data_IF_702007485283
#
_entry.id   IF_702007485283
#
_cell.length_a   1.000
_cell.length_b   1.000
_cell.length_c   1.000
_cell.angle_alpha   90.00
_cell.angle_beta   90.00
_cell.angle_gamma   90.00
#
_symmetry.space_group_name_H-M   'P 1'
#
loop_
_entity.id
_entity.type
_entity.pdbx_description
1 polymer ?
#
# COMPACT_ATOMS: atom_id res chain seq x y z
N UNK A 1 -1.00 -17.84 1.96
CA UNK A 1 -1.08 -16.99 0.71
C UNK A 1 -1.30 -17.95 -0.63
N UNK A 2 -0.42 -18.26 -1.29
CA UNK A 2 -0.59 -19.32 -2.42
C UNK A 2 -1.28 -19.41 -2.95
N UNK A 3 -2.19 -20.63 -2.10
CA UNK A 3 -2.95 -21.50 -2.19
C UNK A 3 -4.25 -20.55 -2.21
N UNK A 4 -4.28 -19.49 -1.85
CA UNK A 4 -5.64 -18.71 -1.89
C UNK A 4 -5.86 -18.04 -3.14
N UNK A 5 -4.64 -17.81 -3.46
CA UNK A 5 -4.11 -16.97 -4.82
C UNK A 5 -4.45 -17.99 -6.09
N UNK A 6 -4.39 -19.72 -5.88
CA UNK A 6 -4.12 -20.56 -7.06
C UNK A 6 -5.95 -21.00 -7.00
N UNK A 7 -6.32 -20.86 -5.84
CA UNK A 7 -8.07 -21.17 -5.69
C UNK A 7 -8.67 -20.41 -6.09
N UNK A 8 -8.53 -18.96 -6.07
CA UNK A 8 -9.25 -17.86 -6.96
C UNK A 8 -9.02 -17.77 -8.62
N UNK A 9 -7.60 -18.19 -8.73
CA UNK A 9 -7.63 -18.00 -10.25
C UNK A 9 -8.37 -19.33 -11.18
N UNK A 10 -8.45 -20.75 -10.14
CA UNK A 10 -9.47 -21.71 -10.67
C UNK A 10 -10.52 -21.39 -10.92
N UNK A 11 -11.11 -20.77 -9.94
CA UNK A 11 -12.72 -20.43 -9.92
C UNK A 11 -12.96 -19.08 -10.65
N UNK A 12 -12.27 -18.52 -11.15
CA UNK A 12 -12.11 -17.21 -12.30
C UNK A 12 -12.72 -16.24 -11.41
N UNK A 13 -12.56 -16.35 -10.29
CA UNK A 13 -13.09 -14.94 -9.79
C UNK A 13 -11.66 -13.45 -9.65
N UNK A 14 -11.91 -12.77 -10.11
CA UNK A 14 -10.53 -11.63 -10.81
C UNK A 14 -11.08 -10.91 -9.72
N UNK A 15 -12.30 -10.65 -8.98
CA UNK A 15 -11.90 -9.60 -7.38
C UNK A 15 -11.37 -10.30 -6.34
N UNK A 16 -12.02 -11.64 -5.63
CA UNK A 16 -11.37 -12.76 -4.68
C UNK A 16 -9.84 -13.09 -5.19
N UNK A 17 -8.81 -12.82 -6.69
CA UNK A 17 -8.05 -12.97 -7.05
C UNK A 17 -7.25 -11.69 -6.28
N UNK A 18 -8.13 -10.37 -6.95
CA UNK A 18 -7.47 -8.87 -6.60
C UNK A 18 -6.96 -9.01 -5.22
N UNK A 19 -8.13 -9.10 -4.04
CA UNK A 19 -7.90 -9.55 -2.74
C UNK A 19 -6.96 -10.38 -2.04
N UNK A 20 -6.86 -11.62 -2.39
CA UNK A 20 -5.81 -12.24 -2.16
C UNK A 20 -4.45 -11.52 -2.46
N UNK A 21 -4.47 -11.00 -3.59
CA UNK A 21 -2.98 -10.60 -3.83
C UNK A 21 -2.60 -9.53 -3.15
N UNK A 22 -4.03 -8.31 -2.54
CA UNK A 22 -3.48 -7.15 -1.33
C UNK A 22 -3.38 -7.71 -0.38
N UNK A 23 -3.61 -8.57 0.06
CA UNK A 23 -3.25 -9.26 1.08
C UNK A 23 -1.80 -10.03 1.79
N UNK A 24 -1.46 -10.87 -0.02
CA UNK A 24 -0.42 -11.26 -0.03
C UNK A 24 0.88 -9.90 -0.01
N UNK A 25 0.68 -9.26 -0.05
CA UNK A 25 1.56 -7.77 -0.62
C UNK A 25 1.98 -7.25 0.92
N UNK A 26 0.51 -6.72 1.58
CA UNK A 26 0.26 -6.51 3.05
C UNK A 26 1.25 -7.81 4.33
N UNK A 27 0.83 -9.08 4.02
CA UNK A 27 2.06 -10.01 4.73
C UNK A 27 3.21 -9.93 4.01
N UNK A 28 3.54 -9.76 3.19
CA UNK A 28 5.05 -9.50 3.03
C UNK A 28 5.95 -8.24 2.99
N UNK A 29 4.92 -7.28 3.28
CA UNK A 29 5.43 -5.64 3.53
C UNK A 29 5.46 -5.94 5.43
N UNK A 30 4.79 -6.64 6.13
CA UNK A 30 4.77 -6.61 7.40
C UNK A 30 6.52 -7.77 7.88
N UNK A 31 6.21 -9.01 6.33
CA UNK A 31 7.44 -9.81 6.54
C UNK A 31 8.64 -8.86 6.74
N UNK A 32 8.51 -7.50 6.19
CA UNK A 32 9.65 -6.80 5.90
C UNK A 32 10.29 -7.31 4.14
N UNK A 33 9.79 -7.92 3.69
CA UNK A 33 10.04 -8.86 2.35
C UNK A 33 9.73 -7.84 1.56
N UNK A 34 10.77 -6.65 0.86
CA UNK A 34 10.50 -5.75 -0.33
C UNK A 34 10.77 -6.38 -1.39
N UNK A 35 10.96 -7.75 -1.50
CA UNK A 35 10.93 -8.50 -3.22
C UNK A 35 9.46 -9.12 -3.45
N UNK A 36 9.11 -9.45 -2.14
CA UNK A 36 7.44 -10.60 -2.67
C UNK A 36 6.57 -9.12 -2.48
N UNK A 37 6.62 -8.09 -1.81
CA UNK A 37 5.74 -6.91 -2.14
C UNK A 37 5.68 -6.56 -3.38
N UNK A 38 7.06 -5.79 -4.11
CA UNK A 38 7.27 -5.60 -5.70
C UNK A 38 6.62 -6.83 -6.27
N UNK A 39 6.62 -8.35 -6.09
CA UNK A 39 6.09 -9.08 -7.03
C UNK A 39 4.56 -9.16 -7.07
N UNK A 40 3.95 -9.40 -5.63
CA UNK A 40 2.40 -9.09 -5.53
C UNK A 40 1.58 -7.97 -5.77
N UNK A 41 2.33 -6.54 -5.54
CA UNK A 41 2.02 -5.53 -6.11
C UNK A 41 2.12 -5.26 -7.95
N UNK A 42 3.29 -5.48 -8.43
CA UNK A 42 2.72 -6.06 -9.83
C UNK A 42 1.96 -6.60 -10.48
N UNK A 43 1.74 -7.87 -9.58
CA UNK A 43 0.72 -8.58 -10.43
C UNK A 43 -1.00 -7.80 -10.04
N UNK A 44 -1.15 -7.26 -8.52
CA UNK A 44 -2.37 -6.61 -8.32
C UNK A 44 -2.54 -5.31 -9.81
N UNK A 45 -1.37 -4.78 -9.42
CA UNK A 45 -1.53 -3.74 -10.97
C UNK A 45 -1.84 -4.22 -12.04
N UNK A 46 -1.51 -5.31 -12.65
CA UNK A 46 -1.69 -5.58 -14.03
C UNK A 46 -3.58 -6.25 -13.95
N UNK A 47 -3.55 -7.02 -13.12
CA UNK A 47 -5.02 -7.48 -12.73
C UNK A 47 -6.01 -6.27 -12.83
N UNK A 48 -5.59 -5.19 -11.75
CA UNK A 48 -7.17 -3.93 -11.86
C UNK A 48 -6.67 -3.33 -12.72
N UNK A 49 -5.65 -2.92 -13.61
CA UNK A 49 -6.13 -2.01 -14.92
C UNK A 49 -6.83 -3.28 -15.86
N UNK A 50 -6.35 -3.92 -16.12
CA UNK A 50 -7.50 -4.92 -16.69
C UNK A 50 -9.06 -5.03 -16.67
N UNK A 51 -9.15 -4.93 -15.45
CA UNK A 51 -10.26 -4.85 -14.97
C UNK A 51 -11.35 -3.79 -14.34
N UNK A 52 -10.77 -2.68 -14.27
CA UNK A 52 -10.67 -1.14 -13.62
C UNK A 52 -11.09 -1.10 -12.37
N UNK A 53 -10.11 -2.17 -11.41
CA UNK A 53 -10.39 -2.16 -10.45
C UNK A 53 -10.13 -0.84 -9.31
N UNK A 54 -9.90 0.00 -10.02
CA UNK A 54 -9.55 1.54 -9.38
C UNK A 54 -9.04 1.55 -8.05
N UNK A 55 -9.95 0.74 -6.48
CA UNK A 55 -9.16 0.68 -5.14
C UNK A 55 -8.04 -0.12 -5.02
N UNK A 56 -8.21 -0.98 -5.64
CA UNK A 56 -6.82 -2.45 -6.04
C UNK A 56 -5.82 -1.72 -6.48
N UNK A 57 -6.12 -1.04 -7.57
CA UNK A 57 -4.73 -0.52 -7.95
C UNK A 57 -4.20 0.35 -6.96
N UNK A 58 -4.75 1.25 -6.26
CA UNK A 58 -3.97 1.83 -5.53
C UNK A 58 -3.46 1.90 -4.12
N UNK A 59 -3.88 0.54 -4.24
CA UNK A 59 -3.36 -0.12 -2.80
C UNK A 59 -2.12 -0.94 -3.43
N UNK A 60 -2.59 -1.28 -4.69
CA UNK A 60 -0.66 -2.27 -5.27
C UNK A 60 -0.14 -1.06 -5.40
N UNK A 61 -0.23 -0.07 -6.23
CA UNK A 61 0.83 1.28 -6.64
C UNK A 61 1.24 1.65 -5.05
N UNK A 62 0.77 2.00 -3.80
CA UNK A 62 1.31 2.12 -2.68
C UNK A 62 2.32 1.12 -2.28
N UNK A 63 1.95 0.00 -2.40
CA UNK A 63 2.54 -1.12 -1.93
C UNK A 63 4.24 -1.32 -2.86
N UNK A 64 3.80 -1.08 -4.04
CA UNK A 64 4.60 -1.48 -4.84
C UNK A 64 5.74 -0.10 -4.71
N UNK A 65 5.34 1.24 -4.18
CA UNK A 65 6.37 2.43 -4.43
C UNK A 65 7.04 2.23 -2.66
N UNK A 66 6.57 1.85 -2.01
CA UNK A 66 7.34 0.85 -0.48
C UNK A 66 8.19 0.10 -0.90
N UNK A 67 7.93 -0.62 -1.59
CA UNK A 67 9.31 -2.11 -2.16
C UNK A 67 10.16 -1.65 -2.87
N UNK A 68 9.72 -0.47 -3.96
CA UNK A 68 10.90 0.09 -4.60
C UNK A 68 12.02 1.22 -3.93
N UNK A 69 11.26 2.02 -3.01
CA UNK A 69 12.07 2.63 -2.06
C UNK A 69 13.06 1.99 -1.17
N UNK A 70 12.55 0.43 -0.44
CA UNK A 70 13.46 -0.63 0.34
C UNK A 70 14.10 -1.55 -0.64
N UNK A 71 13.99 -0.91 -1.78
CA UNK A 71 15.04 -1.68 -3.08
C UNK A 71 16.10 -1.08 -3.51
N UNK A 72 16.14 0.36 -2.90
CA UNK A 72 17.00 1.28 -3.14
C UNK A 72 16.22 2.33 -3.98
N UNK A 73 15.67 2.32 -4.77
CA UNK A 73 14.63 3.42 -5.56
C UNK A 73 14.16 4.29 -4.81
N UNK A 74 13.92 5.34 -3.66
CA UNK A 74 13.19 5.29 -2.95
C UNK A 74 12.34 6.78 -3.85
N UNK A 75 13.39 7.76 -5.06
CA UNK A 75 12.10 8.75 -5.85
C UNK A 75 11.50 7.90 -6.95
N UNK A 76 11.80 7.15 -7.51
CA UNK A 76 10.47 6.15 -8.18
C UNK A 76 9.92 5.34 -7.00
N UNK A 77 9.68 5.17 -5.87
CA UNK A 77 8.83 4.42 -4.96
C UNK A 77 7.94 6.05 -4.19
N UNK A 78 8.24 6.76 -4.06
CA UNK A 78 7.59 7.89 -3.39
C UNK A 78 6.54 8.65 -4.82
N UNK A 79 6.95 8.88 -5.80
CA UNK A 79 6.21 8.75 -6.58
C UNK A 79 5.08 7.83 -7.09
N UNK A 80 5.54 6.65 -6.96
CA UNK A 80 4.13 5.35 -7.05
C UNK A 80 3.25 5.85 -5.84
N UNK A 81 3.78 5.83 -4.42
CA UNK A 81 2.80 5.91 -3.32
C UNK A 81 1.89 7.13 -3.36
N UNK A 82 2.51 8.46 -4.35
CA UNK A 82 1.64 9.58 -4.00
C UNK A 82 0.66 9.54 -5.09
N UNK A 83 0.75 8.33 -6.32
CA UNK A 83 0.19 8.26 -7.38
C UNK A 83 -1.28 7.61 -6.68
N UNK A 84 -0.98 6.53 -6.23
CA UNK A 84 -2.08 5.66 -5.67
C UNK A 84 -2.67 6.56 -4.14
N UNK A 85 -2.50 7.66 -3.28
CA UNK A 85 -3.00 8.01 -2.41
C UNK A 85 -3.82 9.50 -3.39
N UNK A 86 -3.04 10.03 -4.48
CA UNK A 86 -3.99 10.61 -5.55
C UNK A 86 -5.14 9.91 -6.35
N UNK A 87 -5.07 9.05 -6.48
CA UNK A 87 -6.12 8.00 -7.13
C UNK A 87 -7.13 7.28 -6.09
N UNK A 88 -6.81 7.05 -4.90
CA UNK A 88 -7.57 6.57 -3.77
C UNK A 88 -8.35 7.94 -3.03
N UNK A 89 -7.68 9.26 -3.10
CA UNK A 89 -8.69 9.86 -2.71
C UNK A 89 -9.47 10.55 -3.83
N UNK A 90 -9.53 10.35 -4.89
CA UNK A 90 -10.15 10.24 -5.98
C UNK A 90 -11.65 9.92 -5.58
N UNK A 91 -11.44 8.31 -4.85
CA UNK A 91 -12.83 7.58 -4.15
C UNK A 91 -13.74 8.31 -3.40
N UNK A 92 -14.29 7.93 -3.16
CA UNK A 92 -15.18 8.73 -1.91
C UNK A 92 -15.06 7.40 -0.85
N UNK A 93 -14.04 6.93 -0.45
CA UNK A 93 -13.66 6.12 0.15
C UNK A 93 -12.59 6.35 0.98
N UNK A 94 -12.49 6.58 2.47
CA UNK A 94 -11.51 7.52 3.47
C UNK A 94 -10.31 6.32 4.22
N UNK A 95 -11.45 4.98 4.29
CA UNK A 95 -10.85 4.34 5.34
C UNK A 95 -9.56 3.47 4.95
N UNK A 96 -8.78 3.29 4.00
CA UNK A 96 -7.49 3.00 3.96
C UNK A 96 -6.60 4.38 3.95
N UNK A 97 -6.85 5.53 3.51
CA UNK A 97 -5.99 6.46 3.56
C UNK A 97 -4.89 6.44 4.20
N UNK A 98 -5.23 6.36 5.33
CA UNK A 98 -3.97 6.07 6.47
C UNK A 98 -2.70 5.23 6.57
N UNK A 99 -3.06 3.60 5.98
CA UNK A 99 -1.73 2.96 5.61
C UNK A 99 -1.50 3.35 4.70
N UNK A 100 -1.88 4.27 3.60
CA UNK A 100 -0.87 4.85 2.73
C UNK A 100 0.04 6.02 3.06
N UNK A 101 -0.37 6.70 3.69
CA UNK A 101 0.18 8.08 4.08
C UNK A 101 1.46 7.15 5.11
N UNK A 102 1.14 5.59 6.12
CA UNK A 102 2.17 5.44 7.12
C UNK A 102 3.50 4.87 5.73
N UNK A 103 2.87 4.03 4.58
CA UNK A 103 3.73 3.43 3.63
C UNK A 103 4.34 5.08 2.73
N UNK A 104 3.81 6.11 2.56
CA UNK A 104 4.84 7.01 2.77
C UNK A 104 5.69 7.63 3.37
N UNK A 105 5.25 7.39 4.93
CA UNK A 105 6.04 8.26 5.53
C UNK A 105 7.65 7.41 5.72
N UNK A 106 7.18 5.75 5.48
CA UNK A 106 8.50 5.08 5.81
C UNK A 106 9.35 5.32 4.76
N UNK A 107 8.71 5.42 3.18
CA UNK A 107 9.50 5.70 1.76
C UNK A 107 9.98 6.85 1.88
N UNK A 108 9.54 7.59 2.67
CA UNK A 108 10.38 9.13 2.82
C UNK A 108 11.71 8.98 3.69
N UNK A 109 11.60 8.17 4.66
CA UNK A 109 12.39 7.95 5.82
C UNK A 109 13.37 7.04 5.25
N UNK A 110 13.33 6.28 4.27
CA UNK A 110 14.16 5.49 3.74
C UNK A 110 15.05 6.61 2.48
N UNK A 111 14.48 7.71 1.88
CA UNK A 111 15.30 8.49 1.09
C UNK A 111 15.64 9.77 1.60
N UNK A 112 15.89 9.59 3.45
CA UNK A 112 16.56 10.76 4.14
C UNK A 112 15.74 11.77 4.53
N UNK A 113 14.39 11.99 3.88
CA UNK A 113 13.61 13.12 3.78
C UNK A 113 12.66 12.97 5.34
N UNK A 114 13.54 13.10 6.56
CA UNK A 114 12.72 12.82 8.07
C UNK A 114 11.33 14.24 7.82
N UNK A 115 11.76 15.28 7.87
CA UNK A 115 10.65 16.12 8.25
C UNK A 115 9.47 15.84 7.02
N UNK A 116 9.33 15.39 6.07
CA UNK A 116 8.24 15.31 4.79
C UNK A 116 7.85 13.81 5.58
N UNK A 117 8.56 12.74 6.13
CA UNK A 117 8.25 11.82 6.79
C UNK A 117 7.21 12.21 8.09
N UNK A 118 7.71 12.98 8.88
CA UNK A 118 6.86 13.44 10.15
C UNK A 118 5.65 14.04 9.32
N UNK A 119 5.87 14.56 8.74
CA UNK A 119 4.31 15.64 8.00
C UNK A 119 3.67 14.84 7.39
N UNK A 120 4.00 12.85 7.01
CA UNK A 120 2.78 12.51 6.27
C UNK A 120 2.36 11.27 7.68
N UNK A 121 3.10 10.97 8.58
CA UNK A 121 2.75 10.75 10.26
C UNK A 121 1.60 11.79 10.83
N UNK A 122 2.16 13.08 11.07
CA UNK A 122 0.81 14.04 11.19
C UNK A 122 -0.37 14.12 10.71
N UNK A 123 -0.27 13.50 9.29
CA UNK A 123 -1.84 13.72 8.53
C UNK A 123 -1.86 12.26 8.69
N UNK A 124 -1.64 11.23 8.89
CA UNK A 124 -2.15 10.10 9.80
C UNK A 124 -3.12 9.94 11.14
N UNK A 125 -2.28 11.02 12.21
CA UNK A 125 -2.60 11.15 13.33
C UNK A 125 -4.10 11.59 13.14
N UNK A 126 -3.78 12.52 12.47
CA UNK A 126 -5.73 13.99 12.52
C UNK A 126 -6.42 13.02 11.57
N UNK A 127 -6.11 11.95 10.94
CA UNK A 127 -7.22 11.41 10.27
C UNK A 127 -7.52 10.08 10.92
N UNK A 128 -6.33 9.50 11.98
CA UNK A 128 -7.27 8.71 13.26
C UNK A 128 -7.93 9.31 14.23
N UNK A 129 -7.61 10.36 15.02
CA UNK A 129 -8.65 11.52 15.67
C UNK A 129 -9.93 11.22 14.92
N UNK A 130 -9.73 12.17 13.80
CA UNK A 130 -11.22 12.24 12.99
C UNK A 130 -11.77 10.99 13.32
N UNK A 131 -11.71 10.04 12.73
CA UNK A 131 -12.11 8.48 12.29
C UNK A 131 -12.23 7.75 13.46
N UNK A 132 -12.22 7.96 14.79
CA UNK A 132 -11.85 6.46 15.79
C UNK A 132 -10.55 5.87 15.62
N UNK A 133 -10.22 5.82 14.70
CA UNK A 133 -9.89 4.30 14.04
C UNK A 133 -8.08 4.01 14.74
N UNK A 134 -8.06 3.53 15.83
CA UNK A 134 -7.47 3.40 16.59
C UNK A 134 -5.96 1.96 15.82
N UNK A 135 -6.84 1.43 15.31
CA UNK A 135 -6.16 0.17 14.89
C UNK A 135 -4.54 0.10 14.38
N UNK A 136 -4.58 1.05 13.96
CA UNK A 136 -3.16 1.70 13.02
C UNK A 136 -2.08 2.42 14.40
N UNK A 137 -2.33 2.70 15.86
CA UNK A 137 -1.44 3.46 16.51
C UNK A 137 -0.27 3.07 17.11
N UNK A 138 -0.56 1.43 17.07
CA UNK A 138 0.48 0.44 17.39
C UNK A 138 1.81 0.75 16.68
N UNK A 139 2.08 0.93 15.46
CA UNK A 139 2.70 0.32 13.94
C UNK A 139 3.08 2.37 14.26
N UNK A 140 2.30 3.32 14.29
CA UNK A 140 3.40 4.37 14.07
C UNK A 140 4.30 4.57 15.07
N UNK A 141 4.39 4.08 16.28
CA UNK A 141 5.53 4.18 17.14
C UNK A 141 6.15 3.61 17.01
N UNK A 142 6.67 2.60 15.98
CA UNK A 142 7.66 2.03 15.79
C UNK A 142 8.34 2.09 14.55
N UNK A 143 8.08 3.59 13.86
CA UNK A 143 8.99 3.83 13.01
C UNK A 143 10.04 5.29 14.20
#
# INVERSE_FOLDING_TARGET
>A
MDEAISIAKELKDMNSLAMALSFAAALAYFERDPAEVDRFASELIELSTRHNFVLWLAHAESYRGWARSALGNPVEGISWIEQGIRDYRATDTVLGLPTHLARKAEALHLAGRTSEALEALNEVEALAERFENRYWSAELHRL
#
